data_IF_270981499217
#
_entry.id   IF_270981499217
#
_cell.length_a   1.000
_cell.length_b   1.000
_cell.length_c   1.000
_cell.angle_alpha   90.00
_cell.angle_beta   90.00
_cell.angle_gamma   90.00
#
_symmetry.space_group_name_H-M   'P 1'
#
loop_
_entity.id
_entity.type
_entity.pdbx_description
1 polymer ?
#
# COMPACT_ATOMS: atom_id res chain seq x y z
N UNK A 1 14.51 -0.39 -3.81
CA UNK A 1 13.44 -0.36 -2.65
C UNK A 1 12.42 -2.20 -2.65
N UNK A 2 11.89 -2.76 -1.82
CA UNK A 2 10.97 -3.61 -2.06
C UNK A 2 9.38 -3.12 -2.12
N UNK A 3 8.74 -3.25 -2.97
CA UNK A 3 7.73 -2.57 -3.11
C UNK A 3 6.73 -3.68 -2.68
N UNK A 4 5.42 -3.57 -2.50
CA UNK A 4 4.20 -4.51 -2.70
C UNK A 4 2.92 -3.39 -3.50
N UNK A 5 2.48 -3.59 -4.37
CA UNK A 5 1.27 -2.66 -4.51
C UNK A 5 -0.08 -3.67 -4.39
N UNK A 6 -1.15 -2.92 -3.98
CA UNK A 6 -1.96 -3.64 -3.68
C UNK A 6 -3.09 -3.49 -4.74
N UNK A 7 -3.30 -4.04 -5.45
CA UNK A 7 -4.03 -4.74 -6.78
C UNK A 7 -5.69 -5.46 -6.46
N UNK A 8 -5.99 -5.60 -5.39
CA UNK A 8 -7.02 -6.17 -5.21
C UNK A 8 -8.27 -5.89 -5.37
N UNK A 9 -9.03 -4.71 -5.68
CA UNK A 9 -10.07 -3.71 -6.27
C UNK A 9 -11.27 -4.77 -7.42
N UNK A 10 -12.37 -4.31 -6.40
CA UNK A 10 -13.50 -5.35 -7.19
C UNK A 10 -13.74 -4.60 -8.80
N UNK A 11 -12.94 -4.02 -9.42
CA UNK A 11 -13.41 -3.41 -10.55
C UNK A 11 -14.99 -2.97 -10.90
N UNK A 12 -15.75 -3.13 -9.89
CA UNK A 12 -16.97 -2.73 -9.99
C UNK A 12 -17.71 -1.80 -10.48
N UNK A 13 -17.27 -0.61 -9.97
CA UNK A 13 -17.60 1.33 -10.03
C UNK A 13 -17.52 1.52 -11.34
N UNK A 14 -17.23 0.78 -12.18
CA UNK A 14 -16.66 1.51 -13.62
C UNK A 14 -17.74 0.58 -14.94
N UNK A 15 -18.63 -0.29 -14.43
CA UNK A 15 -19.55 -1.19 -15.19
C UNK A 15 -20.32 -0.49 -15.82
N UNK A 16 -20.33 -0.51 -17.19
CA UNK A 16 -19.81 -1.58 -18.04
C UNK A 16 -18.36 -1.77 -18.41
N UNK A 17 -17.63 -0.58 -18.18
CA UNK A 17 -16.22 -0.83 -18.60
C UNK A 17 -15.55 -1.67 -17.88
N UNK A 18 -15.45 -2.36 -16.46
CA UNK A 18 -14.71 -2.57 -16.00
C UNK A 18 -15.92 -3.68 -14.95
N UNK A 19 -15.01 -5.28 -14.62
CA UNK A 19 -15.40 -6.26 -14.16
C UNK A 19 -14.36 -7.01 -13.26
N UNK A 20 -14.98 -8.13 -12.79
CA UNK A 20 -13.73 -8.92 -11.65
C UNK A 20 -13.04 -9.34 -12.03
N UNK A 21 -12.68 -9.67 -13.32
CA UNK A 21 -11.62 -9.74 -14.92
C UNK A 21 -10.86 -9.00 -15.61
N UNK A 22 -11.52 -7.80 -15.75
CA UNK A 22 -11.19 -6.67 -16.95
C UNK A 22 -11.33 -5.17 -15.36
N UNK A 23 -10.59 -5.54 -13.88
CA UNK A 23 -10.53 -4.31 -13.55
C UNK A 23 -9.91 -2.67 -14.12
N UNK A 24 -10.66 -1.56 -13.45
CA UNK A 24 -10.34 -0.38 -14.05
C UNK A 24 -8.94 -0.20 -14.30
N UNK A 25 -7.97 -0.53 -13.31
CA UNK A 25 -6.15 -0.70 -13.69
C UNK A 25 -5.67 -1.34 -14.72
N UNK A 26 -6.71 -2.31 -15.14
CA UNK A 26 -5.86 -2.87 -16.82
C UNK A 26 -6.52 -1.96 -18.19
N UNK A 27 -7.34 -1.18 -17.62
CA UNK A 27 -8.26 -0.69 -19.13
C UNK A 27 -6.78 0.62 -18.95
N UNK A 28 -6.46 0.54 -20.72
CA UNK A 28 -5.71 1.72 -21.26
C UNK A 28 -6.25 2.74 -21.62
N UNK A 29 -6.48 3.64 -20.67
CA UNK A 29 -6.96 5.16 -20.37
C UNK A 29 -5.79 6.25 -20.76
N UNK A 30 -4.70 5.97 -20.46
CA UNK A 30 -3.67 7.05 -20.04
C UNK A 30 -2.43 7.36 -21.05
N UNK A 31 -2.37 8.07 -21.89
CA UNK A 31 -1.87 8.88 -23.03
C UNK A 31 -0.41 8.81 -22.29
N UNK A 32 0.75 8.37 -23.19
CA UNK A 32 2.27 8.79 -22.60
C UNK A 32 2.76 9.50 -23.79
N UNK A 33 4.07 10.31 -23.64
CA UNK A 33 4.88 11.00 -23.99
C UNK A 33 4.88 10.49 -25.63
N UNK A 34 4.62 9.46 -26.33
CA UNK A 34 4.87 8.55 -27.96
C UNK A 34 3.55 8.75 -28.19
N UNK A 35 2.39 9.12 -27.56
CA UNK A 35 1.10 8.97 -28.23
C UNK A 35 0.77 7.38 -28.07
N UNK A 36 0.90 6.64 -27.63
CA UNK A 36 0.50 4.83 -27.26
C UNK A 36 -0.27 5.55 -25.74
N UNK A 37 -1.07 4.54 -25.21
CA UNK A 37 -2.01 4.11 -24.46
C UNK A 37 -1.16 3.06 -22.75
N UNK A 38 -1.12 3.38 -22.34
CA UNK A 38 -1.22 2.56 -20.79
C UNK A 38 -1.70 2.82 -19.36
N UNK A 39 -2.50 1.10 -19.29
CA UNK A 39 -2.98 1.15 -18.04
C UNK A 39 -2.62 1.77 -16.90
N UNK A 40 -3.35 1.85 -15.83
CA UNK A 40 -3.06 2.70 -14.36
C UNK A 40 -1.53 1.47 -14.34
N UNK A 41 -1.70 0.48 -13.95
CA UNK A 41 -0.91 -0.54 -13.76
C UNK A 41 0.53 -0.64 -14.91
N UNK A 42 0.46 -0.27 -15.80
CA UNK A 42 1.24 0.01 -16.50
C UNK A 42 2.11 1.38 -16.42
N UNK A 43 1.61 2.28 -15.91
CA UNK A 43 1.86 3.55 -15.28
C UNK A 43 2.80 3.61 -14.25
N UNK A 44 2.41 3.00 -13.60
CA UNK A 44 2.50 3.04 -11.52
C UNK A 44 4.16 1.92 -12.15
N UNK A 45 4.05 0.68 -12.46
CA UNK A 45 5.16 0.27 -12.35
C UNK A 45 6.39 1.13 -13.46
N UNK A 46 5.66 1.38 -14.47
CA UNK A 46 7.07 2.42 -15.14
C UNK A 46 7.72 3.45 -14.56
N UNK A 47 6.48 4.51 -13.44
CA UNK A 47 7.21 5.13 -12.71
C UNK A 47 7.89 5.40 -11.54
N UNK A 48 7.50 3.95 -10.96
CA UNK A 48 8.70 3.25 -10.07
C UNK A 48 10.16 2.89 -10.38
N UNK A 49 9.58 2.72 -12.12
CA UNK A 49 11.36 1.78 -12.43
C UNK A 49 12.36 3.33 -13.36
N UNK A 50 11.26 4.47 -13.08
CA UNK A 50 12.10 5.55 -13.60
C UNK A 50 12.63 6.09 -12.17
N UNK A 51 12.59 5.67 -11.14
CA UNK A 51 12.70 6.59 -9.81
C UNK A 51 14.22 5.15 -9.50
N UNK A 52 13.34 4.23 -9.74
CA UNK A 52 14.26 3.06 -9.28
C UNK A 52 14.28 2.15 -9.78
N UNK A 53 15.05 1.96 -10.63
CA UNK A 53 15.24 0.68 -11.74
C UNK A 53 15.76 -0.44 -11.35
N UNK A 54 16.14 -0.50 -9.95
CA UNK A 54 16.31 -1.87 -9.43
C UNK A 54 15.40 -2.57 -8.35
N UNK A 55 13.96 -1.39 -8.23
CA UNK A 55 12.68 -1.93 -7.33
C UNK A 55 12.28 -2.85 -7.64
N UNK A 56 12.46 -3.86 -6.90
CA UNK A 56 11.85 -5.08 -6.34
C UNK A 56 10.18 -4.70 -6.44
N UNK A 57 9.64 -5.41 -7.24
CA UNK A 57 7.85 -4.94 -7.40
C UNK A 57 7.24 -5.97 -7.39
N UNK A 58 5.98 -6.16 -6.16
CA UNK A 58 5.50 -7.64 -5.67
C UNK A 58 3.95 -7.09 -6.27
N UNK A 59 3.29 -7.53 -6.45
CA UNK A 59 1.51 -7.16 -6.51
C UNK A 59 1.23 -8.25 -5.73
N UNK A 60 0.11 -7.69 -5.03
CA UNK A 60 -0.86 -8.48 -3.93
C UNK A 60 -2.11 -8.62 -4.50
N UNK A 61 -2.59 -9.31 -5.44
CA UNK A 61 -3.71 -9.95 -6.63
C UNK A 61 -4.55 -11.15 -6.58
N UNK A 62 -5.69 -10.89 -6.89
CA UNK A 62 -6.31 -12.08 -7.16
C UNK A 62 -5.92 -13.33 -8.37
N UNK A 63 -6.42 -14.35 -7.93
CA UNK A 63 -6.18 -15.22 -9.20
C UNK A 63 -6.31 -15.43 -10.65
N UNK A 64 -7.20 -14.12 -10.84
CA UNK A 64 -7.86 -13.73 -11.61
C UNK A 64 -7.50 -12.62 -12.83
N UNK A 65 -6.75 -11.77 -11.66
CA UNK A 65 -6.00 -10.96 -12.37
C UNK A 65 -4.73 -10.87 -12.79
N UNK A 66 -3.91 -12.30 -12.52
CA UNK A 66 -2.91 -12.45 -12.66
C UNK A 66 -2.19 -12.27 -14.32
N UNK A 67 -3.05 -13.05 -15.34
CA UNK A 67 -2.73 -13.31 -16.83
C UNK A 67 -2.57 -11.65 -16.86
N UNK A 68 -3.73 -11.04 -16.80
CA UNK A 68 -3.62 -9.39 -17.20
C UNK A 68 -2.68 -8.93 -16.89
N UNK A 69 -2.08 -9.37 -15.36
CA UNK A 69 -0.74 -8.56 -14.93
C UNK A 69 0.25 -8.64 -15.92
N UNK A 70 0.61 -10.42 -15.80
CA UNK A 70 1.59 -11.03 -16.66
C UNK A 70 1.71 -10.66 -18.26
N UNK A 71 0.39 -9.69 -19.22
CA UNK A 71 0.24 -9.84 -20.25
C UNK A 71 0.86 -8.05 -20.88
N UNK A 72 0.39 -7.13 -19.43
CA UNK A 72 0.72 -5.82 -19.50
C UNK A 72 2.34 -5.48 -18.90
N UNK A 73 2.74 -6.26 -18.06
CA UNK A 73 4.21 -5.91 -17.01
C UNK A 73 4.84 -6.92 -17.92
N UNK A 74 4.90 -7.83 -18.28
CA UNK A 74 6.15 -9.36 -18.17
C UNK A 74 5.89 -10.32 -17.24
N UNK A 75 7.30 -10.40 -17.35
CA UNK A 75 7.61 -11.83 -16.05
C UNK A 75 8.73 -11.21 -15.22
N UNK A 76 8.90 -10.09 -15.35
CA UNK A 76 10.25 -9.51 -14.47
C UNK A 76 9.46 -8.88 -12.93
N UNK A 77 8.14 -9.27 -12.95
CA UNK A 77 7.20 -9.05 -11.81
C UNK A 77 6.88 -9.92 -10.94
N UNK A 78 7.15 -9.86 -9.60
CA UNK A 78 6.49 -10.62 -8.64
C UNK A 78 5.17 -10.71 -8.80
N UNK A 79 4.53 -11.72 -8.13
CA UNK A 79 2.75 -11.88 -7.95
C UNK A 79 2.90 -12.57 -6.72
N UNK A 80 2.09 -11.53 -5.82
CA UNK A 80 1.54 -12.57 -4.26
C UNK A 80 0.14 -13.15 -4.72
N UNK A 81 -0.76 -14.16 -4.88
CA UNK A 81 -1.95 -14.22 -4.78
C UNK A 81 -2.73 -14.92 -3.80
N UNK A 82 -3.84 -13.72 -3.72
CA UNK A 82 -4.41 -14.09 -3.01
C UNK A 82 -5.68 -15.29 -3.23
N UNK A 83 -5.55 -16.33 -2.65
CA UNK A 83 -6.78 -17.10 -2.36
C UNK A 83 -8.41 -16.95 -2.92
N UNK A 84 -8.24 -15.82 -2.02
CA UNK A 84 -9.82 -15.35 -1.65
C UNK A 84 -9.25 -13.82 -1.46
N UNK A 85 -10.86 -12.74 -1.23
CA UNK A 85 -10.29 -11.49 -0.50
C UNK A 85 -10.58 -11.51 0.75
N UNK A 86 -9.65 -10.90 1.26
CA UNK A 86 -9.64 -10.90 2.98
C UNK A 86 -9.43 -9.30 3.50
N UNK A 87 -9.87 -8.33 2.70
CA UNK A 87 -8.83 -6.96 3.09
C UNK A 87 -7.60 -6.77 3.06
N UNK A 88 -7.38 -5.92 3.63
CA UNK A 88 -5.58 -5.31 3.44
C UNK A 88 -4.31 -6.00 3.94
N UNK A 89 -4.75 -6.37 5.66
CA UNK A 89 -4.10 -6.85 6.21
C UNK A 89 -3.74 -8.49 5.82
N UNK A 90 -4.42 -9.71 5.60
CA UNK A 90 -3.89 -10.42 5.50
C UNK A 90 -3.47 -11.02 3.71
N UNK A 91 -3.72 -10.05 3.33
CA UNK A 91 -3.01 -9.34 1.69
C UNK A 91 -1.64 -9.10 1.81
N UNK A 92 -1.26 -8.02 2.20
CA UNK A 92 -0.03 -7.41 3.23
C UNK A 92 0.83 -8.09 3.37
N UNK A 93 0.10 -9.60 4.69
CA UNK A 93 1.19 -10.69 5.62
C UNK A 93 1.23 -11.09 4.40
N UNK A 94 0.60 -11.88 3.58
CA UNK A 94 1.11 -13.22 2.69
C UNK A 94 1.81 -12.47 1.58
N UNK A 95 1.93 -11.07 1.14
CA UNK A 95 3.02 -10.33 0.11
C UNK A 95 3.94 -10.50 1.07
N UNK A 96 4.04 -10.37 2.23
CA UNK A 96 5.41 -10.13 3.20
C UNK A 96 6.14 -11.15 2.96
N UNK A 97 5.50 -12.53 3.81
CA UNK A 97 5.87 -14.00 3.80
C UNK A 97 6.31 -14.31 2.31
N UNK A 98 5.65 -13.95 1.20
CA UNK A 98 6.39 -14.38 -0.57
C UNK A 98 7.44 -13.51 -0.63
N UNK A 99 7.58 -12.14 -0.03
CA UNK A 99 9.29 -11.69 -0.35
C UNK A 99 10.31 -12.51 0.54
N UNK A 100 10.17 -12.28 2.04
CA UNK A 100 11.02 -13.02 2.73
C UNK A 100 11.19 -14.97 1.83
N UNK A 101 10.15 -15.35 2.26
CA UNK A 101 10.69 -17.09 1.53
C UNK A 101 10.82 -17.46 0.18
N UNK A 102 9.97 -16.30 -0.26
CA UNK A 102 9.81 -16.62 -2.41
C UNK A 102 11.01 -15.91 -2.72
N UNK A 103 11.30 -14.79 -2.42
CA UNK A 103 12.07 -13.50 -2.94
C UNK A 103 13.99 -13.75 -1.96
N UNK A 104 14.02 -13.98 -0.61
CA UNK A 104 14.90 -14.11 0.23
C UNK A 104 15.33 -12.97 0.38
N UNK A 105 14.32 -11.60 0.61
CA UNK A 105 14.08 -10.57 0.86
C UNK A 105 14.69 -10.84 3.16
N UNK A 106 15.61 -10.01 3.25
CA UNK A 106 16.29 -10.05 4.80
C UNK A 106 14.91 -9.54 5.78
N UNK A 107 14.70 -10.00 6.75
CA UNK A 107 13.89 -9.38 7.59
C UNK A 107 14.02 -7.49 7.86
N UNK A 108 14.69 -7.59 8.24
CA UNK A 108 15.13 -6.08 8.71
C UNK A 108 15.46 -5.08 7.21
N UNK A 109 15.37 -5.32 6.04
CA UNK A 109 14.71 -4.69 5.16
C UNK A 109 13.62 -4.29 5.07
N UNK A 110 13.45 -2.99 4.55
CA UNK A 110 12.25 -2.01 4.21
C UNK A 110 11.32 -2.65 3.50
N UNK A 111 10.62 -2.41 3.51
CA UNK A 111 8.99 -2.59 2.59
C UNK A 111 8.41 -1.61 2.33
N UNK A 112 7.91 -1.15 1.39
CA UNK A 112 7.08 -0.44 0.83
C UNK A 112 5.46 -0.86 0.50
N UNK A 113 4.61 -0.22 1.02
CA UNK A 113 3.03 -0.59 0.72
C UNK A 113 2.34 -0.11 0.10
N UNK A 114 1.63 0.40 -1.41
CA UNK A 114 0.88 1.20 -1.55
C UNK A 114 0.05 0.66 -2.79
N UNK A 115 -1.71 1.73 -2.64
CA UNK A 115 -2.38 0.95 -3.73
C UNK A 115 -1.88 1.23 -5.14
N UNK A 116 -2.38 0.92 -6.08
CA UNK A 116 -2.46 0.70 -7.24
C UNK A 116 -3.16 1.79 -8.14
N UNK A 117 -3.96 1.92 -7.65
CA UNK A 117 -5.38 3.02 -8.04
C UNK A 117 -5.28 4.88 -7.86
N UNK A 118 -4.47 5.18 -7.04
CA UNK A 118 -4.22 6.71 -7.21
C UNK A 118 -3.09 7.26 -8.38
N UNK A 119 -3.81 8.58 -8.91
CA UNK A 119 -3.21 9.23 -10.20
C UNK A 119 -2.37 10.32 -8.95
N UNK A 120 -0.69 10.05 -9.49
CA UNK A 120 -0.12 10.57 -9.08
C UNK A 120 1.45 10.72 -10.27
N UNK A 121 2.07 11.65 -9.70
CA UNK A 121 3.30 11.98 -10.61
C UNK A 121 4.83 11.22 -9.71
N UNK A 122 5.76 11.31 -10.43
CA UNK A 122 7.04 11.14 -10.46
C UNK A 122 7.32 11.20 -8.45
N UNK A 123 7.07 12.58 -8.13
CA UNK A 123 7.26 13.22 -7.10
C UNK A 123 7.13 12.12 -5.85
N UNK A 124 5.91 11.40 -5.93
CA UNK A 124 5.37 9.89 -5.30
C UNK A 124 5.84 9.32 -5.10
N UNK A 125 6.60 8.62 -6.22
CA UNK A 125 7.39 7.24 -6.52
C UNK A 125 8.90 7.70 -5.51
N UNK A 126 9.01 9.36 -5.83
CA UNK A 126 10.69 9.64 -4.93
C UNK A 126 9.93 9.79 -3.63
N UNK A 127 8.94 9.97 -2.68
CA UNK A 127 8.25 9.68 -1.39
C UNK A 127 8.44 8.83 -1.04
N UNK A 128 8.16 7.39 -1.92
CA UNK A 128 8.02 5.89 -1.55
C UNK A 128 9.69 5.76 -1.56
N UNK A 129 10.41 5.77 -2.12
CA UNK A 129 11.65 5.60 -1.39
C UNK A 129 12.33 6.08 -0.31
N UNK A 130 11.88 7.75 -0.03
CA UNK A 130 12.12 7.98 0.70
C UNK A 130 11.52 7.56 2.31
N UNK A 131 10.49 7.17 2.15
CA UNK A 131 9.64 6.51 3.31
C UNK A 131 10.42 4.94 3.32
N UNK A 132 10.86 4.13 2.17
CA UNK A 132 11.36 3.27 2.40
C UNK A 132 13.09 3.54 3.17
N UNK A 133 13.42 4.11 3.28
CA UNK A 133 15.00 4.68 3.42
C UNK A 133 14.47 5.55 5.13
N UNK A 134 13.90 6.06 5.42
CA UNK A 134 13.00 6.15 6.46
C UNK A 134 12.94 4.88 7.84
N UNK A 135 11.91 4.11 6.75
CA UNK A 135 11.63 2.22 7.63
C UNK A 135 13.03 2.03 8.23
N UNK A 136 13.89 1.95 7.45
CA UNK A 136 15.25 1.16 7.49
C UNK A 136 16.68 2.03 8.44
N UNK A 137 16.07 3.46 8.96
CA UNK A 137 17.23 4.02 9.44
C UNK A 137 16.31 4.12 10.65
N UNK A 138 14.87 4.49 11.06
CA UNK A 138 14.11 5.19 12.12
C UNK A 138 14.21 3.53 12.76
N UNK A 139 14.11 4.47 14.04
CA UNK A 139 13.17 3.36 15.33
C UNK A 139 11.64 2.88 15.35
N UNK A 140 11.17 3.60 14.16
CA UNK A 140 9.57 3.60 14.23
C UNK A 140 9.00 1.93 13.49
N UNK A 141 8.33 1.22 14.20
CA UNK A 141 7.79 0.37 13.03
C UNK A 141 6.68 0.43 12.38
N UNK A 142 6.22 1.42 12.16
CA UNK A 142 5.69 1.67 10.78
C UNK A 142 5.99 2.97 10.05
N UNK A 143 6.15 3.94 9.17
CA UNK A 143 6.25 5.11 8.51
C UNK A 143 4.79 5.44 7.80
N UNK A 144 4.32 6.64 7.88
CA UNK A 144 2.94 6.47 6.72
C UNK A 144 3.64 7.85 5.79
N UNK A 145 2.64 7.70 4.64
CA UNK A 145 3.04 8.99 3.99
C UNK A 145 1.19 9.77 4.13
N UNK A 146 1.66 10.87 4.67
CA UNK A 146 0.45 11.97 4.93
C UNK A 146 0.59 12.71 3.90
N UNK A 147 -0.91 12.95 3.89
CA UNK A 147 -1.76 13.68 2.87
C UNK A 147 -2.64 15.08 3.12
N UNK A 148 -2.18 15.86 2.33
CA UNK A 148 -2.69 17.45 3.23
C UNK A 148 -4.36 17.02 2.60
N UNK A 149 -5.14 17.02 4.00
CA UNK A 149 -6.57 17.30 3.82
C UNK A 149 -6.94 18.41 3.22
N UNK A 150 -8.38 18.40 2.36
CA UNK A 150 -8.78 19.39 1.61
C UNK A 150 -9.81 19.94 2.05
N UNK A 151 -10.75 18.74 2.82
CA UNK A 151 -12.46 18.66 3.29
C UNK A 151 -12.14 17.58 4.35
N UNK A 152 -13.01 18.00 5.46
CA UNK A 152 -13.72 16.56 6.26
C UNK A 152 -13.79 15.44 5.86
N UNK A 153 -13.52 14.93 5.70
CA UNK A 153 -13.84 13.23 5.13
C UNK A 153 -14.06 12.42 5.42
N UNK A 154 -15.27 11.07 5.92
CA UNK A 154 -15.39 10.15 6.97
C UNK A 154 -14.92 9.10 5.81
N UNK A 155 -14.13 9.31 4.66
CA UNK A 155 -13.72 8.10 3.86
C UNK A 155 -12.04 7.75 4.18
N UNK A 156 -11.62 8.50 4.91
CA UNK A 156 -9.77 8.52 4.87
C UNK A 156 -9.22 8.47 6.17
N UNK A 157 -8.35 8.03 7.15
CA UNK A 157 -8.06 7.80 7.77
C UNK A 157 -7.36 8.92 8.54
N UNK A 158 -7.10 9.54 9.60
CA UNK A 158 -6.66 10.77 9.89
C UNK A 158 -5.42 10.30 11.05
N UNK A 159 -4.04 11.38 10.48
CA UNK A 159 -2.78 11.30 11.29
C UNK A 159 -2.20 12.14 11.97
N UNK A 160 -2.23 12.16 12.92
CA UNK A 160 -1.87 13.42 14.27
C UNK A 160 -0.55 13.65 14.43
N UNK A 161 -0.14 14.49 13.30
CA UNK A 161 2.01 14.51 14.05
C UNK A 161 1.78 15.21 15.32
N UNK A 162 2.91 15.02 15.60
CA UNK A 162 3.38 15.54 16.91
C UNK A 162 3.80 16.91 16.77
N UNK A 163 4.41 17.28 15.16
CA UNK A 163 5.36 18.41 14.91
C UNK A 163 4.57 18.34 13.75
N UNK A 164 5.23 19.92 12.95
CA UNK A 164 4.76 20.38 11.57
C UNK A 164 5.92 20.27 11.05
N UNK A 165 7.16 19.56 11.11
CA UNK A 165 8.01 19.32 10.10
C UNK A 165 8.11 17.76 9.44
N UNK A 166 8.77 17.84 8.37
CA UNK A 166 8.57 16.94 6.75
C UNK A 166 8.11 16.08 7.44
N UNK A 167 9.10 15.26 8.50
CA UNK A 167 8.42 14.10 9.28
C UNK A 167 9.08 13.91 10.87
N UNK A 168 7.32 13.21 11.61
CA UNK A 168 7.04 13.53 12.79
C UNK A 168 6.42 11.90 13.08
N UNK A 169 6.77 12.13 14.39
CA UNK A 169 5.99 10.61 15.52
C UNK A 169 4.57 11.41 15.25
N UNK A 170 3.59 10.61 15.02
CA UNK A 170 2.98 10.36 15.11
C UNK A 170 1.76 10.14 16.84
N UNK A 171 1.13 10.77 17.24
CA UNK A 171 0.45 11.27 18.15
C UNK A 171 -0.87 10.59 18.35
N UNK A 172 -1.61 10.14 17.30
CA UNK A 172 -3.13 10.11 17.41
C UNK A 172 -3.20 9.24 15.51
N UNK A 173 -3.47 8.11 15.64
CA UNK A 173 -4.29 7.72 14.10
C UNK A 173 -5.58 7.64 14.86
N UNK A 174 -6.65 7.41 13.52
CA UNK A 174 -8.25 7.16 13.49
C UNK A 174 -8.57 6.67 12.43
N UNK A 175 -9.12 5.72 11.87
CA UNK A 175 -9.47 5.15 10.45
C UNK A 175 -10.80 6.17 10.62
N UNK A 176 -11.22 6.42 9.47
CA UNK A 176 -12.48 7.01 9.24
C UNK A 176 -13.40 7.09 9.93
N UNK A 177 -12.82 8.25 11.11
CA UNK A 177 -13.67 8.93 11.85
C UNK A 177 -14.93 9.60 11.38
N UNK A 178 -16.09 10.03 11.90
CA UNK A 178 -17.09 10.74 11.81
C UNK A 178 -16.79 12.68 11.73
N UNK A 179 -17.82 12.75 10.51
CA UNK A 179 -17.33 14.26 9.90
C UNK A 179 -17.12 15.44 11.13
N UNK A 180 -17.62 15.58 12.59
CA UNK A 180 -17.40 16.07 13.93
C UNK A 180 -15.82 16.06 13.77
N UNK A 181 -15.69 15.07 14.05
CA UNK A 181 -14.53 14.09 14.72
C UNK A 181 -13.05 14.58 13.94
N UNK A 182 -13.38 14.55 12.37
CA UNK A 182 -12.68 14.79 11.50
C UNK A 182 -12.44 16.46 11.14
N UNK A 183 -13.39 17.12 11.39
CA UNK A 183 -13.28 19.00 12.22
C UNK A 183 -12.30 18.93 12.83
N UNK A 184 -12.47 18.41 13.64
CA UNK A 184 -11.53 18.49 14.94
C UNK A 184 -10.48 18.63 14.71
N UNK A 185 -9.59 17.23 14.11
CA UNK A 185 -9.05 16.80 13.44
C UNK A 185 -7.69 17.91 12.54
N UNK A 186 -9.03 18.12 12.00
CA UNK A 186 -8.09 19.25 10.85
C UNK A 186 -7.61 20.27 11.44
N UNK A 187 -8.62 20.67 12.44
CA UNK A 187 -7.72 22.15 13.12
C UNK A 187 -6.34 21.48 14.19
N UNK A 188 -6.29 20.55 14.09
CA UNK A 188 -4.98 19.75 14.79
C UNK A 188 -4.07 19.54 13.96
N UNK A 189 -4.40 20.22 12.66
CA UNK A 189 -3.05 20.06 11.56
C UNK A 189 -2.50 18.27 11.40
N UNK A 190 -3.75 17.44 11.37
CA UNK A 190 -4.10 16.50 11.07
C UNK A 190 -3.53 15.90 9.61
N UNK A 191 -3.23 14.63 8.96
CA UNK A 191 -3.05 14.30 7.70
C UNK A 191 -4.05 12.99 7.75
N UNK A 192 -4.19 12.75 6.13
CA UNK A 192 -4.97 11.90 5.67
C UNK A 192 -4.16 10.82 5.05
N UNK A 193 -4.53 9.56 5.80
CA UNK A 193 -3.82 7.97 5.52
C UNK A 193 -4.14 7.97 3.97
N UNK A 194 -3.27 8.18 3.26
CA UNK A 194 -2.99 7.78 1.84
C UNK A 194 -3.21 5.92 1.51
N UNK A 195 -2.97 5.03 2.58
CA UNK A 195 -3.17 3.91 2.26
C UNK A 195 -1.79 3.18 1.92
N UNK A 196 -0.69 3.88 2.36
CA UNK A 196 1.07 3.83 2.08
C UNK A 196 1.83 3.55 3.14
N UNK A 197 2.12 2.24 3.60
CA UNK A 197 3.12 2.28 4.86
C UNK A 197 4.04 1.80 4.62
N UNK A 198 5.32 1.80 4.92
CA UNK A 198 6.87 1.69 4.95
C UNK A 198 6.81 1.00 6.54
N UNK A 199 7.83 -0.22 6.64
CA UNK A 199 8.23 -1.03 7.43
C UNK A 199 9.14 -1.75 7.19
N UNK A 200 9.99 -2.42 8.26
CA UNK A 200 10.67 -3.75 8.20
C UNK A 200 10.33 -4.85 7.92
N UNK A 201 10.62 -5.77 7.22
CA UNK A 201 9.60 -6.65 6.69
C UNK A 201 9.15 -7.97 7.95
N UNK A 202 10.13 -7.75 8.83
CA UNK A 202 10.31 -8.76 9.77
C UNK A 202 8.78 -8.29 10.96
N UNK A 203 8.66 -6.84 11.35
CA UNK A 203 7.72 -6.13 11.83
C UNK A 203 6.56 -7.08 11.32
N UNK A 204 6.19 -6.66 10.79
CA UNK A 204 5.04 -7.43 9.82
C UNK A 204 4.40 -8.79 9.77
N UNK A 205 5.53 -9.59 9.89
CA UNK A 205 5.47 -11.18 10.30
C UNK A 205 5.13 -11.36 11.07
N UNK A 206 5.92 -10.50 12.47
CA UNK A 206 5.59 -10.48 13.84
C UNK A 206 4.27 -10.45 14.10
N UNK A 207 3.31 -8.99 13.53
CA UNK A 207 2.13 -9.09 13.41
C UNK A 207 1.49 -9.97 13.18
N UNK A 208 1.46 -10.70 11.34
CA UNK A 208 1.02 -12.07 11.11
C UNK A 208 1.10 -13.06 12.07
N UNK A 209 2.10 -13.12 12.59
CA UNK A 209 2.17 -14.59 13.66
C UNK A 209 1.42 -14.36 14.97
N UNK A 210 1.27 -13.01 15.75
CA UNK A 210 0.46 -12.80 16.93
C UNK A 210 -1.09 -12.27 15.99
N UNK A 211 -1.43 -12.00 15.16
CA UNK A 211 -2.92 -11.48 14.92
C UNK A 211 -3.38 -12.75 13.94
N UNK A 212 -2.86 -13.49 13.18
CA UNK A 212 -3.15 -14.61 12.36
C UNK A 212 -2.59 -15.95 13.17
N UNK A 213 -1.89 -16.08 13.81
CA UNK A 213 -1.35 -17.18 14.11
C UNK A 213 -0.49 -17.81 13.80
N UNK A 214 -0.07 -17.34 12.18
CA UNK A 214 0.75 -17.76 11.32
C UNK A 214 1.73 -16.71 11.00
N UNK A 215 3.31 -16.38 10.71
CA UNK A 215 3.90 -15.90 9.54
C UNK A 215 4.23 -16.34 8.44
N UNK A 216 4.08 -17.71 8.29
CA UNK A 216 4.92 -18.82 7.29
C UNK A 216 3.75 -19.07 5.79
N UNK A 217 4.30 -18.65 4.58
CA UNK A 217 3.50 -18.37 3.51
C UNK A 217 2.96 -19.27 3.06
N UNK A 218 2.85 -20.66 2.91
CA UNK A 218 2.24 -21.61 3.12
C UNK A 218 0.97 -22.06 3.79
N UNK A 219 1.44 -21.64 4.85
CA UNK A 219 -0.07 -21.62 6.21
C UNK A 219 -0.71 -20.86 5.71
N UNK A 220 -0.06 -19.83 5.42
CA UNK A 220 -1.27 -18.08 5.23
C UNK A 220 -1.81 -18.64 4.06
N UNK A 221 -1.13 -19.10 2.50
CA UNK A 221 -1.99 -19.18 1.96
C UNK A 221 -2.91 -20.74 1.77
N UNK A 222 -2.64 -21.60 1.96
CA UNK A 222 -3.20 -22.68 2.53
C UNK A 222 -4.86 -22.59 3.52
N UNK A 223 -4.61 -21.99 4.52
CA UNK A 223 -6.06 -21.12 5.60
C UNK A 223 -6.12 -20.07 5.05
N UNK A 224 -5.86 -18.96 3.54
CA UNK A 224 -6.28 -17.71 3.79
C UNK A 224 -7.69 -17.66 3.77
N UNK A 225 -8.62 -18.58 3.27
CA UNK A 225 -10.17 -18.34 3.29
C UNK A 225 -10.10 -18.16 4.59
N UNK A 226 -9.73 -19.01 5.72
CA UNK A 226 -10.93 -18.88 7.34
C UNK A 226 -9.78 -17.95 7.90
N UNK A 227 -9.10 -16.86 7.41
CA UNK A 227 -8.26 -15.42 8.12
C UNK A 227 -9.56 -14.73 8.17
N UNK A 228 -9.02 -13.66 9.35
CA UNK A 228 -10.27 -12.74 9.31
C UNK A 228 -9.96 -11.65 8.12
N UNK A 229 -11.51 -11.26 7.82
CA UNK A 229 -11.42 -10.09 7.09
C UNK A 229 -11.10 -8.18 7.54
N UNK A 230 -10.49 -8.19 7.04
CA UNK A 230 -10.04 -7.21 8.26
C UNK A 230 -8.76 -5.97 7.43
N UNK A 231 -8.46 -4.97 7.48
CA UNK A 231 -7.91 -3.99 6.85
C UNK A 231 -6.36 -3.60 7.89
N UNK A 232 -5.29 -3.62 7.05
CA UNK A 232 -4.30 -3.08 8.14
C UNK A 232 -4.27 -1.51 9.30
N UNK A 233 -5.20 -0.98 8.22
CA UNK A 233 -5.26 0.07 9.23
C UNK A 233 -6.11 -0.19 10.64
N UNK A 234 -7.29 -1.12 10.63
CA UNK A 234 -7.49 -1.61 11.56
C UNK A 234 -6.64 -2.25 12.63
N UNK A 235 -5.94 -3.10 11.78
CA UNK A 235 -5.55 -4.84 12.24
C UNK A 235 -3.91 -4.30 13.34
N UNK A 236 -3.41 -2.97 12.40
CA UNK A 236 -2.25 -3.04 12.67
C UNK A 236 -1.89 -1.16 12.99
N UNK A 237 -2.09 -0.57 12.20
CA UNK A 237 -2.03 1.17 12.65
C UNK A 237 -2.62 1.56 13.42
N UNK A 238 -3.70 1.39 13.60
CA UNK A 238 -4.75 1.65 14.75
C UNK A 238 -3.84 1.59 16.64
N UNK A 239 -3.17 0.52 16.16
CA UNK A 239 -2.61 -0.49 17.55
C UNK A 239 -1.41 -0.21 18.01
N UNK A 240 -0.38 0.47 17.04
CA UNK A 240 0.80 0.56 17.07
C UNK A 240 0.84 2.25 17.78
N UNK A 241 2.00 1.74 18.52
CA UNK A 241 2.94 3.36 19.26
C UNK A 241 3.59 4.02 18.71
N UNK A 242 4.37 3.33 17.83
CA UNK A 242 5.89 3.64 17.80
C UNK A 242 5.84 4.02 15.78
N UNK A 243 4.94 4.87 15.21
CA UNK A 243 4.45 5.37 14.12
C UNK A 243 5.02 7.06 13.89
N UNK A 244 5.94 6.58 12.36
CA UNK A 244 6.18 7.80 12.00
C UNK A 244 5.59 8.40 11.13
N UNK A 245 5.61 9.59 10.40
CA UNK A 245 4.45 10.30 9.17
C UNK A 245 5.23 10.62 8.56
N UNK A 246 5.60 10.99 7.15
CA UNK A 246 6.52 11.53 6.18
C UNK A 246 5.23 12.73 5.62
N UNK A 247 5.19 13.42 5.21
CA UNK A 247 4.37 15.16 4.78
C UNK A 247 4.84 14.85 3.29
N UNK A 248 3.17 14.47 2.61
CA UNK A 248 3.72 14.06 1.20
C UNK A 248 2.98 15.77 0.34
N UNK A 249 3.76 16.66 -0.36
CA UNK A 249 2.94 17.70 -0.73
C UNK A 249 2.26 17.61 -2.03
N UNK A 250 3.05 16.81 -3.04
CA UNK A 250 2.59 16.81 -4.36
C UNK A 250 0.81 16.47 -5.09
N UNK A 251 0.87 16.15 -6.03
CA UNK A 251 -0.43 16.13 -6.13
C UNK A 251 -1.15 14.36 -6.14
N UNK A 252 -2.24 14.52 -5.08
CA UNK A 252 -2.84 12.91 -4.92
C UNK A 252 -4.35 13.29 -5.75
N UNK A 253 -4.49 12.01 -6.28
CA UNK A 253 -6.27 12.06 -6.83
C UNK A 253 -6.85 10.21 -6.42
#
# INVERSE_FOLDING_TARGET
MNIILLSGGSGKRLWPLSNDIRSKQFIKLFKRPDGSYESMIERVYRQIRTVDAEARVTIATSRTQVSSILNLLGTDVNISVEPTRRDTFPAIALASAYLHEKCQVPLDEAVVVCPVDPYVEDDYFRALRDLSQQAERGEANLVLMGIQPTYPSEKYGYIIPETKEATSTVRTFKEKPDEATAREYLKQGALWNGGVFAYKLGYVLDRAETLLHTRAYQELFDHYAELPKISFDYAVVEHEEKIEVMRFHGEWK
#
